data_IF_499896291363
#
_entry.id   IF_499896291363
#
_cell.length_a   1.000
_cell.length_b   1.000
_cell.length_c   1.000
_cell.angle_alpha   90.00
_cell.angle_beta   90.00
_cell.angle_gamma   90.00
#
_symmetry.space_group_name_H-M   'P 1'
#
loop_
_entity.id
_entity.type
_entity.pdbx_description
1 polymer ?
#
# COMPACT_ATOMS: atom_id res chain seq x y z
N UNK A 1 68.23 -105.88 -24.64
CA UNK A 1 69.01 -105.43 -23.91
C UNK A 1 69.04 -103.85 -24.32
N UNK A 2 69.07 -103.24 -23.53
CA UNK A 2 69.16 -101.34 -23.74
C UNK A 2 68.44 -100.52 -24.10
N UNK A 3 67.15 -99.86 -23.30
CA UNK A 3 67.65 -98.61 -22.61
C UNK A 3 67.30 -97.45 -23.49
N UNK A 4 66.06 -96.75 -23.23
CA UNK A 4 65.95 -95.78 -23.91
C UNK A 4 65.28 -94.83 -22.70
N UNK A 5 65.53 -93.58 -22.75
CA UNK A 5 65.70 -92.62 -21.42
C UNK A 5 63.63 -91.78 -21.30
N UNK A 6 63.56 -91.93 -19.87
CA UNK A 6 61.93 -91.48 -19.65
C UNK A 6 62.90 -89.74 -19.18
N UNK A 7 61.84 -88.68 -20.59
CA UNK A 7 62.51 -87.26 -19.96
C UNK A 7 61.20 -86.61 -19.03
N UNK A 8 61.60 -86.23 -17.60
CA UNK A 8 60.66 -85.59 -16.69
C UNK A 8 60.57 -83.90 -17.40
N UNK A 9 59.45 -83.27 -17.86
CA UNK A 9 59.07 -82.21 -18.07
C UNK A 9 58.82 -81.23 -16.28
N UNK A 10 59.62 -80.65 -16.44
CA UNK A 10 59.25 -79.64 -14.92
C UNK A 10 57.96 -78.68 -15.34
N UNK A 11 57.05 -78.69 -14.96
CA UNK A 11 55.77 -77.65 -14.72
C UNK A 11 56.58 -76.90 -13.92
N UNK A 12 56.11 -75.54 -14.67
CA UNK A 12 56.77 -74.42 -13.47
C UNK A 12 55.49 -73.94 -13.16
N UNK A 13 55.12 -73.72 -11.57
CA UNK A 13 54.30 -73.15 -10.85
C UNK A 13 54.49 -71.43 -11.15
N UNK A 14 52.96 -70.26 -11.19
CA UNK A 14 53.22 -69.74 -11.01
C UNK A 14 53.29 -68.57 -9.78
N UNK A 15 54.59 -68.35 -9.69
CA UNK A 15 54.73 -67.14 -8.45
C UNK A 15 54.02 -66.23 -7.87
N UNK A 16 52.79 -66.20 -7.00
CA UNK A 16 52.10 -65.41 -6.75
C UNK A 16 52.66 -64.27 -6.35
N UNK A 17 52.90 -62.86 -6.38
CA UNK A 17 53.18 -62.20 -6.12
C UNK A 17 51.88 -61.14 -4.90
N UNK A 18 52.00 -61.46 -3.13
CA UNK A 18 51.75 -60.67 -2.54
C UNK A 18 51.67 -59.41 -2.74
N UNK A 19 50.69 -58.48 -3.00
CA UNK A 19 50.74 -57.50 -2.55
C UNK A 19 50.57 -56.80 -1.08
N UNK A 20 51.74 -56.46 -1.11
CA UNK A 20 51.87 -55.57 0.29
C UNK A 20 50.87 -54.34 0.67
N UNK A 21 50.03 -54.78 1.63
CA UNK A 21 49.15 -53.65 2.42
C UNK A 21 49.83 -52.60 2.70
N UNK A 22 49.73 -51.25 1.84
CA UNK A 22 50.24 -50.19 2.58
C UNK A 22 49.15 -49.64 3.32
N UNK A 23 49.56 -49.93 5.15
CA UNK A 23 48.84 -49.57 6.06
C UNK A 23 48.97 -47.77 6.27
N UNK A 24 48.00 -47.07 6.24
CA UNK A 24 48.27 -45.48 6.20
C UNK A 24 49.40 -45.55 7.92
N UNK A 25 49.79 -44.05 7.83
CA UNK A 25 50.53 -44.19 9.26
C UNK A 25 50.01 -43.30 9.64
N UNK A 26 50.24 -43.05 11.53
CA UNK A 26 49.08 -42.37 12.51
C UNK A 26 49.07 -41.04 11.78
N UNK A 27 50.67 -40.32 11.39
CA UNK A 27 51.08 -38.87 11.31
C UNK A 27 50.09 -38.65 10.08
N UNK A 28 49.86 -39.29 9.05
CA UNK A 28 49.12 -39.33 7.61
C UNK A 28 47.66 -39.29 8.35
N UNK A 29 47.12 -39.84 9.38
CA UNK A 29 45.33 -39.76 9.63
C UNK A 29 45.16 -38.96 10.68
N UNK A 30 46.58 -37.85 11.27
CA UNK A 30 46.46 -36.91 12.15
C UNK A 30 46.43 -35.83 11.18
N UNK A 31 47.08 -35.93 10.44
CA UNK A 31 47.11 -34.33 9.71
C UNK A 31 45.98 -34.70 8.58
N UNK A 32 45.36 -35.15 7.96
CA UNK A 32 44.24 -35.68 7.53
C UNK A 32 43.33 -34.52 8.07
N UNK A 33 43.04 -35.34 9.59
CA UNK A 33 42.20 -34.85 10.27
C UNK A 33 42.03 -33.54 10.05
N UNK A 34 43.41 -33.02 10.79
CA UNK A 34 43.70 -31.73 11.25
C UNK A 34 43.07 -30.60 9.65
N UNK A 35 43.54 -30.91 8.52
CA UNK A 35 43.02 -30.63 7.31
C UNK A 35 41.77 -30.34 7.34
N UNK A 36 40.99 -31.44 7.23
CA UNK A 36 39.58 -31.40 7.45
C UNK A 36 38.76 -30.16 8.56
N UNK A 37 39.54 -30.58 9.39
CA UNK A 37 39.31 -29.56 10.13
C UNK A 37 38.93 -28.15 10.20
N UNK A 38 40.11 -27.82 9.26
CA UNK A 38 40.11 -26.12 8.87
C UNK A 38 39.65 -26.20 7.86
N UNK A 39 39.35 -27.21 6.42
CA UNK A 39 38.87 -26.89 5.76
C UNK A 39 37.51 -26.15 5.74
N UNK A 40 36.73 -27.79 7.05
CA UNK A 40 35.42 -27.41 7.20
C UNK A 40 35.19 -26.67 7.56
N UNK A 41 35.50 -25.66 8.62
CA UNK A 41 35.16 -24.63 9.34
C UNK A 41 35.40 -23.42 8.25
N UNK A 42 35.95 -23.22 7.13
CA UNK A 42 35.95 -22.47 6.34
C UNK A 42 34.92 -22.46 5.44
N UNK A 43 34.77 -23.56 4.96
CA UNK A 43 33.44 -24.25 4.43
C UNK A 43 31.96 -23.59 5.03
N UNK A 44 32.05 -23.80 6.14
CA UNK A 44 30.77 -23.36 7.38
C UNK A 44 30.73 -22.18 6.94
N UNK A 45 32.00 -21.07 7.25
CA UNK A 45 31.43 -19.78 7.11
C UNK A 45 31.19 -19.48 6.17
N UNK A 46 31.71 -19.64 4.70
CA UNK A 46 31.49 -18.81 3.38
C UNK A 46 30.17 -19.21 3.35
N UNK A 47 29.47 -20.40 3.46
CA UNK A 47 27.83 -21.06 3.28
C UNK A 47 26.95 -19.99 4.05
N UNK A 48 27.75 -19.68 5.47
CA UNK A 48 26.62 -19.05 6.28
C UNK A 48 27.03 -17.42 5.59
N UNK A 49 27.62 -16.97 5.29
CA UNK A 49 27.64 -15.44 4.49
C UNK A 49 27.20 -15.67 3.47
N UNK A 50 27.10 -17.02 2.60
CA UNK A 50 26.55 -16.71 1.02
C UNK A 50 25.16 -17.08 1.41
N UNK A 51 24.13 -17.97 2.70
CA UNK A 51 22.89 -17.51 3.08
C UNK A 51 22.53 -16.18 3.63
N UNK A 52 23.38 -15.63 4.57
CA UNK A 52 22.90 -14.54 5.18
C UNK A 52 22.83 -13.69 4.02
N UNK A 53 23.91 -13.03 2.97
CA UNK A 53 24.05 -12.32 1.90
C UNK A 53 22.78 -12.51 0.86
N UNK A 54 22.17 -13.79 0.93
CA UNK A 54 20.51 -14.16 0.08
C UNK A 54 19.73 -14.21 0.54
N UNK A 55 19.57 -14.30 2.20
CA UNK A 55 18.40 -13.54 2.64
C UNK A 55 18.28 -12.02 3.11
N UNK A 56 19.23 -11.40 3.40
CA UNK A 56 19.05 -9.90 3.26
C UNK A 56 18.84 -9.19 1.80
N UNK A 57 19.42 -9.94 0.95
CA UNK A 57 18.83 -9.73 -0.69
C UNK A 57 17.28 -9.79 -0.69
N UNK A 58 16.57 -10.69 -0.57
CA UNK A 58 15.14 -11.01 -0.38
C UNK A 58 13.84 -10.46 0.50
N UNK A 59 15.12 -10.27 1.58
CA UNK A 59 14.52 -9.57 2.36
C UNK A 59 13.99 -7.77 2.21
N UNK A 60 14.99 -7.39 1.56
CA UNK A 60 15.41 -5.70 0.82
C UNK A 60 14.21 -5.61 -0.64
N UNK A 61 14.20 -7.15 -1.08
CA UNK A 61 13.33 -6.67 -2.06
C UNK A 61 11.57 -7.07 -1.73
N UNK A 62 11.80 -7.92 -0.96
CA UNK A 62 10.44 -8.11 -0.36
C UNK A 62 9.59 -6.58 0.19
N UNK A 63 10.55 -5.86 0.76
CA UNK A 63 10.38 -4.82 1.57
C UNK A 63 10.22 -3.35 0.79
N UNK A 64 10.96 -3.50 -0.60
CA UNK A 64 10.99 -2.25 -1.65
C UNK A 64 9.68 -2.67 -2.32
N UNK A 65 9.90 -4.03 -2.47
CA UNK A 65 7.95 -3.87 -3.05
C UNK A 65 7.19 -3.96 -2.44
N UNK A 66 7.06 -3.67 -1.40
CA UNK A 66 5.86 -3.62 -0.20
C UNK A 66 5.62 -2.11 -0.24
N UNK A 67 6.81 -1.52 -0.27
CA UNK A 67 6.99 0.13 0.08
C UNK A 67 6.32 0.52 -1.34
N UNK A 68 6.74 0.11 -2.43
CA UNK A 68 6.72 1.05 -4.04
C UNK A 68 4.97 0.81 -3.93
N UNK A 69 4.48 -0.96 -3.71
CA UNK A 69 2.76 -0.85 -3.82
C UNK A 69 1.96 -0.15 -3.30
N UNK A 70 2.23 -0.09 -1.72
CA UNK A 70 1.86 1.01 -1.15
C UNK A 70 1.76 2.57 -1.51
N UNK A 71 3.03 3.15 -1.59
CA UNK A 71 3.22 4.45 -2.15
C UNK A 71 2.55 4.71 -3.48
N UNK A 72 2.69 3.88 -4.74
CA UNK A 72 1.77 4.19 -5.69
C UNK A 72 0.26 4.15 -5.75
N UNK A 73 0.12 3.42 -4.69
CA UNK A 73 -1.44 3.45 -5.09
C UNK A 73 -2.11 4.13 -3.97
N UNK A 74 -1.22 4.32 -2.97
CA UNK A 74 -1.75 5.81 -1.89
C UNK A 74 -1.79 6.97 -2.78
N UNK A 75 -0.47 7.22 -3.63
CA UNK A 75 -0.46 8.31 -4.76
C UNK A 75 -1.74 8.25 -5.81
N UNK A 76 -2.08 7.40 -6.49
CA UNK A 76 -2.88 7.42 -7.55
C UNK A 76 -4.28 7.41 -6.64
N UNK A 77 -4.54 7.02 -5.71
CA UNK A 77 -5.99 7.39 -4.77
C UNK A 77 -6.10 9.18 -4.45
N UNK A 78 -4.95 9.30 -3.66
CA UNK A 78 -5.03 10.82 -2.74
C UNK A 78 -4.98 11.67 -3.82
N UNK A 79 -4.45 11.47 -5.35
CA UNK A 79 -4.70 12.79 -6.47
C UNK A 79 -5.64 12.62 -6.85
N UNK A 80 -6.88 11.77 -6.59
CA UNK A 80 -8.45 11.88 -6.76
C UNK A 80 -8.93 12.23 -5.65
N UNK A 81 -8.34 12.20 -4.71
CA UNK A 81 -9.19 13.07 -3.53
C UNK A 81 -10.05 14.63 -3.99
N UNK A 82 -11.36 14.42 -3.44
CA UNK A 82 -11.87 15.83 -2.96
C UNK A 82 -10.99 17.09 -2.65
N UNK A 83 -11.22 17.83 -3.07
CA UNK A 83 -10.57 19.61 -2.89
C UNK A 83 -11.71 19.30 -1.47
N UNK A 84 -10.23 20.05 -0.01
CA UNK A 84 -10.59 19.89 0.73
C UNK A 84 -10.94 18.67 1.70
N UNK A 85 -10.98 17.51 1.37
CA UNK A 85 -10.90 16.43 2.13
C UNK A 85 -9.80 16.00 2.48
N UNK A 86 -8.54 15.85 2.25
CA UNK A 86 -7.50 15.41 3.26
C UNK A 86 -7.26 15.91 4.45
N UNK A 87 -7.36 14.58 5.39
CA UNK A 87 -7.05 14.95 6.85
C UNK A 87 -6.00 13.90 7.28
N UNK A 88 -5.67 14.03 8.43
CA UNK A 88 -4.82 13.64 9.27
C UNK A 88 -6.01 12.63 10.38
N UNK A 89 -6.30 12.06 10.94
CA UNK A 89 -6.90 11.17 11.97
C UNK A 89 -6.28 10.16 12.74
N UNK A 90 -6.97 9.62 14.05
CA UNK A 90 -6.04 8.26 14.81
C UNK A 90 -5.50 8.50 15.72
N UNK A 91 -5.09 9.58 15.94
CA UNK A 91 -4.22 10.62 16.94
C UNK A 91 -2.74 9.58 16.39
N UNK A 92 -1.96 9.91 17.76
CA UNK A 92 0.35 9.35 17.61
C UNK A 92 -0.42 7.99 17.68
N UNK A 93 -0.84 7.16 18.24
CA UNK A 93 -0.65 5.71 17.96
C UNK A 93 -0.95 5.08 16.99
N UNK A 94 -2.24 5.67 16.22
CA UNK A 94 -2.75 5.10 14.92
C UNK A 94 -3.07 5.99 14.02
N UNK A 95 -2.47 6.86 13.28
CA UNK A 95 -2.25 7.57 12.35
C UNK A 95 -2.77 7.55 10.94
N UNK A 96 -3.90 8.01 10.89
CA UNK A 96 -4.37 7.45 9.20
C UNK A 96 -4.51 8.76 8.31
N UNK A 97 -4.45 8.96 7.50
CA UNK A 97 -4.47 9.71 6.35
C UNK A 97 -5.82 9.18 5.84
N UNK A 98 -6.74 10.14 6.22
CA UNK A 98 -8.27 10.12 5.25
C UNK A 98 -8.49 11.11 4.35
N UNK A 99 -9.49 10.75 3.43
CA UNK A 99 -10.01 11.38 2.15
C UNK A 99 -10.63 11.04 1.99
N UNK A 100 -11.34 11.69 1.06
CA UNK A 100 -12.67 11.16 -0.33
C UNK A 100 -12.73 11.18 -1.33
N UNK A 101 -12.73 10.23 -1.81
CA UNK A 101 -12.32 10.01 -3.54
C UNK A 101 -13.57 10.50 -4.28
N UNK A 102 -13.19 11.20 -5.17
CA UNK A 102 -14.00 11.63 -6.54
C UNK A 102 -14.45 10.62 -7.38
N UNK A 103 -16.11 10.19 -7.31
CA UNK A 103 -16.54 9.12 -8.72
C UNK A 103 -16.39 9.89 -10.57
N UNK A 104 -16.59 10.76 -10.19
CA UNK A 104 -17.10 11.83 -11.29
C UNK A 104 -16.93 13.38 -11.09
N UNK A 105 -16.27 14.11 -11.94
CA UNK A 105 -16.27 15.32 -11.91
C UNK A 105 -17.26 16.03 -13.01
N UNK A 106 -18.07 17.05 -12.77
CA UNK A 106 -19.12 17.39 -13.74
C UNK A 106 -19.09 18.80 -13.37
N UNK A 107 -19.82 19.84 -14.83
CA UNK A 107 -20.25 20.84 -14.61
C UNK A 107 -21.73 21.15 -14.34
N UNK A 108 -22.18 22.01 -13.33
CA UNK A 108 -23.70 21.98 -13.75
C UNK A 108 -24.05 23.19 -14.83
N UNK A 109 -25.28 22.98 -15.37
CA UNK A 109 -26.02 24.64 -16.23
C UNK A 109 -26.55 25.41 -14.84
N UNK A 110 -27.04 25.07 -13.55
CA UNK A 110 -27.78 26.05 -13.17
C UNK A 110 -28.07 24.89 -11.52
N UNK A 111 -27.75 25.64 -9.91
CA UNK A 111 -27.96 24.90 -8.91
C UNK A 111 -28.54 26.39 -8.16
N UNK A 112 -29.62 25.78 -7.26
CA UNK A 112 -30.31 26.87 -6.35
C UNK A 112 -30.03 27.29 -5.37
N UNK A 113 -29.13 28.58 -5.57
CA UNK A 113 -28.29 29.07 -4.46
C UNK A 113 -29.04 30.37 -3.71
N UNK A 114 -29.34 30.66 -2.58
CA UNK A 114 -30.14 31.93 -2.06
C UNK A 114 -30.12 33.25 -2.95
N UNK A 115 -30.45 34.04 -3.24
CA UNK A 115 -32.27 34.01 -2.65
C UNK A 115 -32.98 33.15 -3.13
N UNK A 116 -32.60 32.66 -4.53
CA UNK A 116 -33.72 31.17 -5.33
C UNK A 116 -34.82 30.30 -4.61
N UNK A 117 -35.49 29.93 -4.87
CA UNK A 117 -36.15 28.87 -4.29
C UNK A 117 -35.76 27.37 -4.67
N UNK A 118 -35.69 27.02 -3.13
CA UNK A 118 -35.17 25.56 -3.14
C UNK A 118 -36.12 24.34 -4.60
N UNK A 119 -34.90 23.65 -5.18
CA UNK A 119 -35.10 22.74 -6.09
C UNK A 119 -34.70 21.37 -5.67
N UNK A 120 -35.19 20.44 -6.25
CA UNK A 120 -35.31 18.92 -6.40
C UNK A 120 -34.34 18.57 -7.69
N UNK A 121 -33.71 18.74 -8.23
CA UNK A 121 -33.52 18.86 -9.83
C UNK A 121 -32.41 19.79 -9.78
N UNK A 122 -30.81 19.11 -10.35
CA UNK A 122 -30.06 19.78 -11.09
C UNK A 122 -29.44 19.48 -12.19
N UNK A 123 -29.20 20.17 -13.25
CA UNK A 123 -28.86 19.76 -14.71
C UNK A 123 -27.32 20.14 -14.71
N UNK A 124 -26.70 18.87 -15.68
CA UNK A 124 -24.99 18.87 -15.22
C UNK A 124 -24.79 18.12 -16.47
N UNK A 125 -23.85 18.73 -16.97
CA UNK A 125 -23.13 18.69 -18.34
C UNK A 125 -21.64 17.63 -17.92
N UNK A 126 -21.18 17.16 -19.08
CA UNK A 126 -19.39 16.04 -18.89
C UNK A 126 -20.06 15.28 -18.30
N UNK A 127 -21.26 14.79 -17.79
CA UNK A 127 -21.53 12.95 -16.95
C UNK A 127 -21.44 11.99 -18.50
N UNK A 128 -19.90 11.24 -18.07
CA UNK A 128 -19.90 9.87 -19.16
C UNK A 128 -19.63 8.57 -18.05
N UNK A 129 -20.70 7.49 -18.73
CA UNK A 129 -20.71 6.45 -18.04
C UNK A 129 -21.33 6.39 -16.81
N UNK A 130 -21.58 5.52 -15.96
CA UNK A 130 -22.68 5.50 -15.19
C UNK A 130 -21.32 5.56 -13.38
N UNK A 131 -22.09 5.71 -12.66
CA UNK A 131 -21.55 6.08 -11.25
C UNK A 131 -21.36 4.59 -10.81
N UNK A 132 -19.82 4.75 -9.93
CA UNK A 132 -19.92 3.68 -9.39
C UNK A 132 -21.11 3.00 -8.40
N UNK A 133 -22.12 2.16 -7.74
CA UNK A 133 -22.79 1.66 -7.43
C UNK A 133 -23.33 2.30 -5.77
N UNK A 134 -22.21 2.53 -5.19
CA UNK A 134 -21.84 3.23 -3.68
C UNK A 134 -21.24 4.70 -4.05
N UNK A 135 -21.58 5.53 -4.73
CA UNK A 135 -21.71 6.68 -5.36
C UNK A 135 -23.04 7.42 -4.35
N UNK A 136 -23.17 8.42 -3.29
CA UNK A 136 -24.50 8.27 -3.17
C UNK A 136 -24.59 9.90 -2.76
N UNK A 137 -23.59 10.54 -2.83
CA UNK A 137 -23.57 11.76 -2.39
C UNK A 137 -22.50 12.69 -3.46
N UNK A 138 -23.10 13.89 -3.51
CA UNK A 138 -22.48 15.31 -4.49
C UNK A 138 -21.91 15.95 -3.17
N UNK A 139 -21.17 16.78 -4.18
CA UNK A 139 -20.55 17.92 -3.14
C UNK A 139 -20.56 19.20 -4.39
N UNK A 140 -20.46 20.26 -3.85
CA UNK A 140 -20.84 21.58 -4.23
C UNK A 140 -19.69 22.72 -3.14
N UNK A 141 -18.86 22.88 -3.96
CA UNK A 141 -17.87 24.15 -3.55
C UNK A 141 -17.65 24.09 -1.91
N UNK A 142 -17.57 22.79 -1.46
CA UNK A 142 -16.74 22.93 0.37
C UNK A 142 -15.42 23.13 0.18
N UNK A 143 -15.12 24.24 0.89
CA UNK A 143 -14.27 24.86 1.92
C UNK A 143 -13.21 24.27 2.47
N UNK A 144 -13.70 23.26 3.25
CA UNK A 144 -13.40 22.86 4.55
C UNK A 144 -13.50 21.77 4.78
N UNK A 145 -12.44 20.49 5.12
CA UNK A 145 -12.62 19.08 5.94
C UNK A 145 -14.06 19.13 6.59
N UNK A 146 -14.61 19.94 7.91
CA UNK A 146 -15.41 19.78 8.49
C UNK A 146 -16.54 19.92 7.21
N UNK A 147 -16.61 20.70 6.63
CA UNK A 147 -17.83 21.11 5.73
C UNK A 147 -18.45 19.44 5.19
N UNK A 148 -17.54 18.49 4.68
CA UNK A 148 -17.84 17.41 4.26
C UNK A 148 -17.98 16.14 4.78
N UNK A 149 -17.20 16.31 6.05
CA UNK A 149 -17.21 14.90 6.86
C UNK A 149 -18.49 15.11 8.00
N UNK A 150 -18.61 16.26 8.77
CA UNK A 150 -20.06 16.78 8.86
C UNK A 150 -21.33 16.38 7.94
N UNK A 151 -21.38 16.30 6.55
CA UNK A 151 -22.30 16.65 5.61
C UNK A 151 -22.94 17.75 5.62
N UNK A 152 -22.45 18.87 5.92
CA UNK A 152 -22.78 20.34 5.82
C UNK A 152 -24.46 20.12 5.10
N UNK A 153 -25.29 20.61 4.98
CA UNK A 153 -26.45 20.86 4.37
C UNK A 153 -25.93 22.19 3.29
N UNK A 154 -26.43 21.93 1.94
CA UNK A 154 -26.09 22.80 0.97
C UNK A 154 -24.44 23.02 0.20
N UNK A 155 -23.69 21.86 1.17
CA UNK A 155 -21.85 21.73 0.72
C UNK A 155 -22.20 20.02 -0.03
N UNK A 156 -22.44 19.10 1.04
CA UNK A 156 -22.96 17.90 0.55
C UNK A 156 -24.16 17.34 0.37
N UNK A 157 -24.62 16.77 -0.34
CA UNK A 157 -26.14 16.35 -0.67
C UNK A 157 -26.29 14.94 -1.10
N UNK A 158 -26.97 14.40 -0.65
CA UNK A 158 -27.51 13.24 -1.46
C UNK A 158 -28.75 13.01 -2.26
N UNK A 159 -28.37 12.36 -2.89
CA UNK A 159 -28.89 12.00 -4.35
C UNK A 159 -29.95 10.95 -5.17
N UNK A 160 -30.92 11.32 -5.14
CA UNK A 160 -32.25 10.04 -4.81
C UNK A 160 -31.71 9.05 -6.61
N UNK A 161 -31.81 10.31 -7.37
CA UNK A 161 -31.38 9.36 -8.61
C UNK A 161 -30.64 10.26 -9.69
N UNK A 162 -30.03 9.70 -11.03
CA UNK A 162 -29.35 10.16 -12.28
C UNK A 162 -29.74 9.75 -12.93
N UNK A 163 -30.38 10.50 -13.60
CA UNK A 163 -31.15 10.04 -15.39
C UNK A 163 -29.90 10.88 -15.92
N UNK A 164 -29.00 9.95 -16.62
CA UNK A 164 -27.27 9.96 -17.36
C UNK A 164 -27.67 9.65 -18.32
N UNK A 165 -27.62 10.47 -19.46
CA UNK A 165 -27.45 11.12 -21.01
C UNK A 165 -26.48 9.95 -21.45
N UNK A 166 -25.18 9.82 -20.29
CA UNK A 166 -24.04 8.77 -21.16
C UNK A 166 -23.33 9.77 -22.27
N UNK A 167 -23.84 11.45 -22.14
CA UNK A 167 -22.99 11.39 -23.34
C UNK A 167 -22.57 13.31 -22.77
N UNK A 168 -20.98 13.66 -22.64
CA UNK A 168 -20.88 14.94 -21.88
C UNK A 168 -21.31 16.58 -22.56
N UNK A 169 -21.75 15.97 -23.94
CA UNK A 169 -22.42 17.35 -24.56
C UNK A 169 -24.25 17.31 -24.04
N UNK A 170 -24.62 16.04 -23.84
CA UNK A 170 -25.97 16.26 -23.61
C UNK A 170 -26.35 16.23 -22.05
N UNK A 171 -27.07 17.44 -21.53
CA UNK A 171 -27.36 17.28 -20.22
C UNK A 171 -28.10 15.90 -19.43
N UNK A 172 -27.55 15.48 -18.40
CA UNK A 172 -28.11 14.29 -17.38
C UNK A 172 -28.73 15.14 -16.08
N UNK A 173 -29.71 14.82 -16.00
CA UNK A 173 -30.54 15.26 -14.49
C UNK A 173 -30.37 14.25 -13.06
N UNK A 174 -29.97 15.52 -12.07
CA UNK A 174 -29.50 14.62 -10.84
C UNK A 174 -31.12 14.86 -10.06
N UNK A 175 -31.86 14.17 -9.21
CA UNK A 175 -33.20 14.59 -8.51
C UNK A 175 -32.03 14.15 -6.97
N UNK A 176 -32.73 15.01 -6.28
CA UNK A 176 -32.61 14.70 -4.84
C UNK A 176 -34.49 14.38 -4.18
N UNK A 177 -34.29 13.35 -3.03
CA UNK A 177 -35.28 13.48 -2.39
C UNK A 177 -36.37 14.01 -1.83
N UNK A 178 -35.54 15.50 -1.50
CA UNK A 178 -36.59 16.91 -0.82
C UNK A 178 -35.98 18.01 -1.81
N UNK A 179 -36.51 18.99 -1.45
CA UNK A 179 -35.98 20.01 -2.66
C UNK A 179 -34.40 20.45 -1.68
N UNK A 180 -33.67 21.16 -2.20
CA UNK A 180 -32.40 21.50 -2.04
C UNK A 180 -32.06 22.91 -2.26
N UNK A 181 -31.41 23.19 -1.11
CA UNK A 181 -30.91 25.18 -1.71
C UNK A 181 -29.18 24.95 -1.33
N UNK A 182 -28.31 25.07 -2.49
CA UNK A 182 -26.93 25.05 -2.44
C UNK A 182 -26.51 26.48 -1.57
N UNK A 183 -25.42 26.18 -0.52
CA UNK A 183 -24.70 27.62 0.07
C UNK A 183 -24.47 28.64 -0.24
N UNK A 184 -23.60 28.14 -1.70
CA UNK A 184 -22.85 29.02 -2.40
C UNK A 184 -22.51 28.39 -3.66
N UNK A 185 -22.37 28.98 -5.02
CA UNK A 185 -22.21 28.48 -6.20
C UNK A 185 -20.14 27.93 -6.12
N UNK A 186 -20.26 27.66 -6.80
CA UNK A 186 -18.81 26.72 -6.99
C UNK A 186 -18.19 27.77 -8.49
N UNK A 187 -17.39 28.81 -8.08
CA UNK A 187 -16.41 29.60 -9.36
C UNK A 187 -16.62 29.49 -10.28
N UNK A 188 -15.91 27.59 -10.48
CA UNK A 188 -16.32 26.73 -11.84
C UNK A 188 -17.03 26.15 -12.20
N UNK A 189 -18.37 26.52 -11.66
CA UNK A 189 -19.68 25.67 -12.09
C UNK A 189 -19.54 24.00 -11.51
N UNK A 190 -18.42 23.61 -10.61
CA UNK A 190 -18.02 22.36 -10.59
C UNK A 190 -18.96 21.31 -9.60
N UNK A 191 -19.33 20.40 -9.69
CA UNK A 191 -20.09 19.32 -8.99
C UNK A 191 -19.68 17.92 -8.89
N UNK A 192 -18.72 17.85 -7.39
CA UNK A 192 -18.44 16.48 -7.62
C UNK A 192 -19.08 15.02 -7.07
N UNK A 193 -19.19 13.58 -7.86
CA UNK A 193 -19.98 12.92 -7.23
C UNK A 193 -19.02 12.28 -6.74
N UNK A 194 -19.18 12.20 -5.28
CA UNK A 194 -17.97 11.60 -3.80
C UNK A 194 -18.65 10.53 -3.54
N UNK A 195 -17.21 9.36 -3.61
CA UNK A 195 -18.04 7.49 -3.06
C UNK A 195 -17.49 8.29 -1.40
N UNK A 196 -17.53 6.90 -0.74
CA UNK A 196 -17.22 6.80 1.20
C UNK A 196 -16.13 7.48 1.30
N UNK A 197 -15.96 8.29 2.52
CA UNK A 197 -14.52 8.32 2.55
C UNK A 197 -13.13 7.06 2.83
N UNK A 198 -11.84 7.02 2.33
CA UNK A 198 -10.95 6.36 2.35
C UNK A 198 -10.00 6.28 3.32
N UNK A 199 -9.58 5.85 3.87
CA UNK A 199 -8.88 6.27 5.15
C UNK A 199 -7.24 4.91 4.96
N UNK A 200 -6.14 5.48 4.98
CA UNK A 200 -4.83 4.50 5.43
C UNK A 200 -4.26 4.69 6.64
N UNK A 201 -3.86 3.67 7.46
CA UNK A 201 -4.27 3.96 8.23
C UNK A 201 -2.50 2.95 8.77
N UNK A 202 -1.79 3.28 9.76
CA UNK A 202 -0.68 2.49 9.99
C UNK A 202 -0.87 2.35 11.82
N UNK A 203 -1.19 0.84 11.72
CA UNK A 203 -1.38 0.00 12.65
C UNK A 203 -0.61 -1.36 12.96
N UNK A 204 -0.21 -1.91 14.09
CA UNK A 204 0.78 -2.81 14.76
C UNK A 204 1.83 -3.53 13.57
N UNK A 205 2.51 -2.17 12.93
CA UNK A 205 3.65 -2.80 12.03
C UNK A 205 3.17 -2.24 10.44
N UNK A 206 1.76 -2.18 10.00
CA UNK A 206 1.42 -2.39 8.80
C UNK A 206 0.88 -1.17 8.54
N UNK A 207 0.16 -1.14 7.14
CA UNK A 207 -0.75 -0.23 6.62
C UNK A 207 -1.75 -0.68 6.40
N UNK A 208 -3.22 -0.40 7.02
CA UNK A 208 -4.42 -0.54 6.32
C UNK A 208 -5.33 0.23 5.64
N UNK A 209 -5.65 -0.11 4.58
CA UNK A 209 -6.45 0.73 3.90
C UNK A 209 -8.22 0.39 4.17
N UNK A 210 -9.04 1.41 5.34
CA UNK A 210 -10.14 0.89 5.34
C UNK A 210 -11.14 1.65 4.22
N UNK A 211 -12.11 1.18 3.80
CA UNK A 211 -13.01 1.91 2.69
C UNK A 211 -14.51 1.29 3.22
N UNK A 212 -15.33 1.79 2.50
CA UNK A 212 -16.90 1.19 2.91
C UNK A 212 -17.67 1.35 4.72
N UNK A 213 -16.87 2.78 5.18
CA UNK A 213 -17.54 3.12 6.51
C UNK A 213 -17.82 4.40 6.03
N UNK A 214 -18.95 5.04 6.85
CA UNK A 214 -19.70 6.41 6.78
C UNK A 214 -18.50 7.28 7.12
N UNK A 215 -19.24 8.92 6.61
CA UNK A 215 -18.72 10.26 7.34
C UNK A 215 -18.86 10.07 8.41
N UNK A 216 -17.97 10.24 9.04
CA UNK A 216 -18.03 10.34 10.66
C UNK A 216 -18.01 9.40 11.42
N UNK A 217 -17.59 8.14 11.38
CA UNK A 217 -17.53 6.65 11.61
C UNK A 217 -16.57 6.39 12.16
N UNK A 218 -16.06 7.29 13.53
CA UNK A 218 -14.80 6.87 14.25
C UNK A 218 -15.05 6.09 15.24
N UNK A 219 -13.75 5.20 15.82
CA UNK A 219 -13.68 4.47 16.70
C UNK A 219 -13.54 5.41 17.98
N UNK A 220 -13.42 5.15 19.70
CA UNK A 220 -12.74 5.82 20.82
C UNK A 220 -10.98 6.00 20.46
N UNK A 221 -10.22 5.87 19.19
CA UNK A 221 -9.06 6.05 18.44
C UNK A 221 -8.91 6.73 17.93
N UNK A 222 -9.87 7.19 17.38
CA UNK A 222 -10.09 8.13 16.20
C UNK A 222 -10.10 7.14 14.88
N UNK A 223 -9.79 6.24 14.51
CA UNK A 223 -9.69 5.26 13.81
C UNK A 223 -11.11 5.16 12.94
N UNK A 224 -11.11 4.54 11.61
CA UNK A 224 -12.41 4.34 10.96
C UNK A 224 -13.00 3.04 11.91
N UNK A 225 -14.44 3.36 11.89
CA UNK A 225 -14.96 2.20 13.31
C UNK A 225 -15.47 1.09 12.24
N UNK A 226 -15.15 0.06 12.47
CA UNK A 226 -15.26 -1.35 11.80
C UNK A 226 -16.50 -1.92 11.97
N UNK A 227 -17.51 -1.59 11.76
CA UNK A 227 -18.47 -2.25 10.98
C UNK A 227 -18.56 -3.77 10.29
N UNK A 228 -19.67 -4.41 10.19
CA UNK A 228 -19.95 -6.01 8.95
C UNK A 228 -19.97 -4.75 7.62
N UNK A 229 -20.00 -4.24 7.03
CA UNK A 229 -19.54 -3.66 6.04
C UNK A 229 -18.76 -2.80 6.05
N UNK A 230 -17.32 -2.54 7.04
CA UNK A 230 -16.13 -1.92 6.92
C UNK A 230 -15.48 -2.77 6.17
N UNK A 231 -14.62 -2.54 5.06
CA UNK A 231 -13.28 -3.47 4.86
C UNK A 231 -12.14 -2.87 5.08
N UNK A 232 -11.33 -3.77 5.30
CA UNK A 232 -9.99 -3.30 6.06
C UNK A 232 -9.01 -4.40 5.49
N UNK A 233 -8.82 -3.79 4.55
CA UNK A 233 -7.20 -4.38 3.41
C UNK A 233 -5.81 -4.53 4.07
N UNK A 234 -5.23 -5.52 3.91
CA UNK A 234 -3.71 -4.88 4.19
C UNK A 234 -2.84 -4.53 2.52
N UNK A 235 -2.59 -3.35 3.03
CA UNK A 235 -1.28 -3.15 2.15
C UNK A 235 0.13 -3.07 2.22
N UNK A 236 0.59 -3.72 2.99
CA UNK A 236 2.16 -3.60 3.71
C UNK A 236 2.19 -3.68 5.03
N UNK A 237 3.13 -4.73 5.12
CA UNK A 237 4.00 -4.82 6.53
C UNK A 237 5.04 -4.33 6.68
N UNK A 238 6.18 -4.38 7.80
CA UNK A 238 6.90 -4.18 8.32
C UNK A 238 7.08 -2.88 7.97
N UNK A 239 6.43 -2.25 8.91
CA UNK A 239 6.37 -0.39 8.94
C UNK A 239 6.66 -0.12 10.03
N UNK A 240 7.66 0.59 10.23
CA UNK A 240 8.68 0.86 11.56
C UNK A 240 8.80 2.36 11.69
N UNK A 241 7.26 2.90 11.84
CA UNK A 241 6.62 4.15 12.18
C UNK A 241 6.58 4.34 13.87
N UNK A 242 7.45 3.81 14.57
CA UNK A 242 7.28 4.32 15.61
C UNK A 242 7.61 6.00 16.49
N UNK A 243 6.40 6.16 16.60
CA UNK A 243 6.23 6.98 17.48
C UNK A 243 6.88 6.75 18.57
N UNK A 244 8.12 6.96 19.22
CA UNK A 244 8.63 7.64 20.36
C UNK A 244 8.10 8.21 21.18
N UNK A 245 6.91 8.33 22.57
CA UNK A 245 6.56 9.54 23.26
C UNK A 245 7.73 10.28 23.50
N UNK A 246 7.67 11.93 23.27
CA UNK A 246 8.58 12.91 23.65
C UNK A 246 10.28 12.73 22.48
N UNK A 247 10.02 12.20 21.92
CA UNK A 247 11.46 12.40 21.19
C UNK A 247 11.08 12.32 19.60
N UNK A 248 10.93 13.83 19.61
CA UNK A 248 10.94 13.60 17.23
C UNK A 248 9.90 13.09 16.98
N UNK A 249 9.01 13.29 17.06
CA UNK A 249 7.51 12.44 16.30
C UNK A 249 7.78 12.77 14.67
N UNK A 250 8.02 11.83 14.29
CA UNK A 250 7.90 11.76 12.92
C UNK A 250 6.85 10.67 12.46
N UNK A 251 5.87 12.07 11.98
CA UNK A 251 4.32 11.25 11.65
C UNK A 251 4.22 10.74 10.09
N UNK A 252 3.75 9.21 10.12
CA UNK A 252 3.52 8.62 8.86
C UNK A 252 3.13 9.77 7.44
N UNK A 253 1.60 10.17 7.91
CA UNK A 253 1.16 11.15 7.82
C UNK A 253 1.01 12.64 7.92
N UNK A 254 0.95 13.62 6.76
CA UNK A 254 0.65 15.32 7.46
C UNK A 254 0.04 15.94 6.49
N UNK A 255 -0.89 16.50 6.57
CA UNK A 255 -1.50 17.00 6.14
C UNK A 255 -1.58 18.53 5.87
N UNK A 256 -1.52 19.42 4.93
CA UNK A 256 -2.09 20.90 4.83
C UNK A 256 -2.62 21.20 3.94
N UNK A 257 -4.55 21.84 4.35
CA UNK A 257 -5.48 21.87 3.89
C UNK A 257 -4.59 22.99 2.61
N UNK A 258 -5.92 23.03 1.49
CA UNK A 258 -5.69 24.06 0.50
C UNK A 258 -6.04 24.87 0.89
N UNK A 259 -5.40 26.61 -0.03
CA UNK A 259 -5.86 27.67 -0.06
C UNK A 259 -6.39 27.81 -1.56
N UNK A 260 -6.37 29.69 -1.22
CA UNK A 260 -6.92 30.09 -2.47
C UNK A 260 -5.74 29.46 -3.65
N UNK A 261 -4.41 29.93 -2.97
CA UNK A 261 -3.59 30.38 -4.11
C UNK A 261 -2.89 28.92 -3.88
N UNK A 262 -3.08 27.92 -3.09
CA UNK A 262 -2.12 26.74 -3.20
C UNK A 262 -3.22 25.46 -2.95
N UNK A 263 -2.71 24.69 -3.62
CA UNK A 263 -2.87 23.10 -3.69
C UNK A 263 -2.89 22.55 -2.23
N UNK A 264 -4.00 21.75 -2.01
CA UNK A 264 -3.73 20.54 -0.69
C UNK A 264 -2.91 20.17 -0.81
N UNK A 265 -1.79 19.41 0.01
CA UNK A 265 -0.82 19.02 0.29
C UNK A 265 -0.64 17.45 1.36
N UNK A 266 -0.53 16.62 1.18
CA UNK A 266 -0.45 15.56 1.49
C UNK A 266 1.14 15.05 1.68
N UNK A 267 1.87 15.12 2.73
CA UNK A 267 3.67 14.16 3.06
C UNK A 267 3.36 13.41 3.90
N UNK A 268 3.95 11.91 3.23
CA UNK A 268 4.53 11.02 3.49
C UNK A 268 5.19 10.45 4.03
N UNK A 269 5.54 9.77 4.94
CA UNK A 269 6.98 9.51 5.33
C UNK A 269 6.61 7.84 5.72
N UNK A 270 7.08 7.27 5.24
CA UNK A 270 6.81 5.73 5.77
C UNK A 270 7.93 4.66 5.96
N UNK A 271 8.57 4.48 6.90
CA UNK A 271 9.67 3.63 7.18
C UNK A 271 9.54 2.27 7.09
N UNK A 272 9.95 1.28 6.22
CA UNK A 272 10.45 0.14 6.08
C UNK A 272 11.39 -0.41 6.97
N UNK A 273 10.96 -1.09 7.71
CA UNK A 273 12.13 -1.82 8.45
C UNK A 273 12.39 -3.48 9.12
N UNK A 274 12.85 -4.67 8.55
CA UNK A 274 13.01 -5.88 8.94
C UNK A 274 14.03 -6.31 8.89
N UNK A 275 14.07 -7.44 9.71
CA UNK A 275 16.21 -7.84 10.59
C UNK A 275 16.76 -6.37 10.85
N UNK A 276 17.74 -6.31 9.79
CA UNK A 276 19.10 -5.23 9.57
C UNK A 276 18.75 -4.04 8.34
N UNK A 277 17.14 -4.51 7.99
CA UNK A 277 17.80 -3.63 6.62
C UNK A 277 16.32 -2.79 6.67
N UNK A 278 16.40 -1.30 6.48
CA UNK A 278 15.81 -0.11 6.20
C UNK A 278 15.54 0.69 5.70
N UNK A 279 14.50 1.12 4.91
CA UNK A 279 14.15 1.57 3.89
C UNK A 279 12.66 2.86 4.11
N UNK A 280 13.36 4.26 3.69
CA UNK A 280 12.40 5.38 4.28
C UNK A 280 11.83 6.08 2.73
N UNK A 281 10.28 5.95 2.43
CA UNK A 281 10.04 6.52 1.71
C UNK A 281 9.86 7.77 2.06
N UNK A 282 10.01 9.16 1.29
CA UNK A 282 9.59 10.71 1.18
C UNK A 282 8.79 10.84 0.02
N UNK A 283 6.74 10.94 -0.05
CA UNK A 283 6.29 11.55 -0.96
C UNK A 283 5.57 12.55 -0.47
N UNK A 284 5.67 13.56 -1.35
CA UNK A 284 4.92 14.63 -1.71
C UNK A 284 3.33 14.48 -2.52
N UNK A 285 2.25 14.72 -2.03
CA UNK A 285 1.21 14.21 -3.05
C UNK A 285 0.54 15.85 -2.59
N UNK A 286 0.20 16.29 -4.19
CA UNK A 286 -0.60 17.58 -4.27
C UNK A 286 -2.00 16.99 -5.12
N UNK A 287 -2.56 17.89 -3.74
CA UNK A 287 -4.61 17.26 -4.06
C UNK A 287 -4.85 18.95 -4.86
N UNK A 288 -5.41 18.86 -6.47
CA UNK A 288 -6.24 19.59 -7.06
C UNK A 288 -6.99 20.57 -6.32
N UNK A 289 -6.58 21.83 -6.14
CA UNK A 289 -7.61 23.00 -5.48
C UNK A 289 -8.48 23.47 -6.16
N UNK A 290 -9.57 22.80 -7.12
CA UNK A 290 -10.41 23.36 -8.05
C UNK A 290 -11.92 23.15 -7.51
N UNK A 291 -12.27 23.89 -6.20
CA UNK A 291 -13.80 23.49 -5.65
C UNK A 291 -14.74 24.31 -6.82
#
# INVERSE_FOLDING_TARGET
MSGSKNNLKLKHQPKHQAKNQQGFTLIELVTVIVILGVLATGISSFLRFGVQSYTHAADRDALISSARFVVERLNREVRNALPNSIRTIGGDNNPCLEFVPINKSVNYLDIPVAPEAPSNSVDVLMLQGDLSSTTQYVSVYALNSDDIYDKKAGVIEEFSTVANSGFRDVPSTISFANSVIFKEESPTERLYFIGSPVSYCVEDQAIYRYQTYGFGSYDSDGKPLITDTTEKVLMAEYVDNYSLPGIDTEFPFQTSPATLQRNGLALIRLKFARNLEEIVFNNEIQVPNVP
#
